data_IF_607299495404
#
_entry.id   IF_607299495404
#
_cell.length_a   1.000
_cell.length_b   1.000
_cell.length_c   1.000
_cell.angle_alpha   90.00
_cell.angle_beta   90.00
_cell.angle_gamma   90.00
#
_symmetry.space_group_name_H-M   'P 1'
#
loop_
_entity.id
_entity.type
_entity.pdbx_description
1 polymer ?
#
# COMPACT_ATOMS: atom_id res chain seq x y z
N UNK A 1 -10.94 -18.66 -20.68
CA UNK A 1 -10.85 -18.45 -19.48
C UNK A 1 -9.25 -19.05 -19.36
N UNK A 2 -8.44 -18.64 -20.24
CA UNK A 2 -7.05 -19.25 -20.36
C UNK A 2 -5.96 -17.73 -19.66
N UNK A 3 -6.66 -16.90 -19.01
CA UNK A 3 -5.49 -16.03 -18.18
C UNK A 3 -5.48 -16.16 -16.81
N UNK A 4 -5.56 -16.65 -16.65
CA UNK A 4 -5.27 -16.54 -14.84
C UNK A 4 -4.17 -17.61 -14.31
N UNK A 5 -4.10 -18.24 -15.12
CA UNK A 5 -2.65 -19.15 -14.77
C UNK A 5 -1.12 -18.58 -14.92
N UNK A 6 -1.16 -17.62 -14.94
CA UNK A 6 -0.15 -16.56 -15.23
C UNK A 6 0.48 -15.96 -13.98
N UNK A 7 -0.63 -15.96 -13.02
CA UNK A 7 -0.65 -14.97 -11.62
C UNK A 7 -0.73 -16.70 -10.70
N UNK A 8 0.80 -16.82 -10.15
CA UNK A 8 1.21 -17.81 -9.16
C UNK A 8 0.19 -17.75 -8.14
N UNK A 9 -0.82 -17.68 -8.22
CA UNK A 9 -2.09 -18.34 -6.93
C UNK A 9 -2.06 -19.84 -6.54
N UNK A 10 -1.21 -20.02 -6.33
CA UNK A 10 -0.63 -21.82 -5.38
C UNK A 10 -1.42 -21.81 -4.07
N UNK A 11 -2.48 -21.60 -3.11
CA UNK A 11 -2.88 -22.30 -2.45
C UNK A 11 -1.24 -21.74 -0.86
N UNK A 12 -1.50 -20.95 -0.29
CA UNK A 12 -1.10 -20.34 0.60
C UNK A 12 -0.23 -18.70 1.01
N UNK A 13 -1.43 -18.65 1.61
CA UNK A 13 -1.46 -17.00 1.83
C UNK A 13 -0.19 -16.13 1.48
N UNK A 14 -0.59 -15.78 -0.05
CA UNK A 14 0.21 -14.69 -0.71
C UNK A 14 -0.56 -13.34 -0.13
N UNK A 15 0.61 -12.77 0.90
CA UNK A 15 0.15 -11.46 1.29
C UNK A 15 -0.07 -10.70 -0.10
N UNK A 16 -0.92 -9.78 -0.39
CA UNK A 16 -0.85 -8.63 -1.37
C UNK A 16 -0.73 -7.56 -0.92
N UNK A 17 0.58 -7.17 -1.76
CA UNK A 17 0.76 -5.36 -1.59
C UNK A 17 0.05 -4.55 -2.72
N UNK A 18 -0.75 -4.29 -2.59
CA UNK A 18 -1.37 -3.24 -3.52
C UNK A 18 -1.75 -1.94 -3.10
N UNK A 19 -2.00 -1.12 -4.19
CA UNK A 19 -1.62 0.50 -4.55
C UNK A 19 -3.27 1.16 -4.99
N UNK A 20 -3.65 1.91 -4.82
CA UNK A 20 -4.70 2.83 -5.42
C UNK A 20 -3.96 3.98 -6.72
N UNK A 21 -4.96 3.81 -7.64
CA UNK A 21 -4.07 4.44 -8.64
C UNK A 21 -4.00 5.93 -8.75
N UNK A 22 -4.82 6.62 -8.15
CA UNK A 22 -4.30 7.50 -7.40
C UNK A 22 -2.80 7.57 -6.42
N UNK A 23 -2.23 6.72 -5.85
CA UNK A 23 -1.23 6.70 -4.97
C UNK A 23 -0.15 6.62 -6.03
N UNK A 24 -0.28 5.34 -6.95
CA UNK A 24 -0.06 4.58 -8.26
C UNK A 24 0.75 5.66 -8.86
N UNK A 25 -0.17 6.80 -9.12
CA UNK A 25 0.40 8.03 -10.12
C UNK A 25 1.23 9.23 -9.35
N UNK A 26 0.68 9.58 -8.13
CA UNK A 26 1.80 10.17 -6.94
C UNK A 26 3.00 9.55 -7.13
N UNK A 27 3.23 7.96 -6.64
CA UNK A 27 4.42 7.33 -6.66
C UNK A 27 5.23 7.78 -7.78
N UNK A 28 4.59 7.46 -9.06
CA UNK A 28 5.85 8.12 -10.14
C UNK A 28 5.90 9.49 -9.85
N UNK A 29 5.11 10.30 -9.99
CA UNK A 29 5.43 11.49 -9.66
C UNK A 29 7.12 12.05 -8.74
N UNK A 30 6.79 11.05 -7.89
CA UNK A 30 8.02 10.91 -7.00
C UNK A 30 8.89 10.35 -7.18
N UNK A 31 9.02 9.24 -8.00
CA UNK A 31 10.60 8.30 -8.22
C UNK A 31 10.49 7.81 -7.50
N UNK A 32 9.57 7.12 -6.70
CA UNK A 32 9.54 5.96 -5.87
C UNK A 32 8.83 4.94 -6.53
N UNK A 33 10.48 3.81 -6.15
CA UNK A 33 10.23 2.69 -6.70
C UNK A 33 9.07 1.35 -5.81
N UNK A 34 8.58 0.76 -6.49
CA UNK A 34 8.02 -0.33 -5.49
C UNK A 34 8.42 -1.05 -4.76
N UNK A 35 9.96 -1.58 -4.80
CA UNK A 35 11.15 -2.09 -3.88
C UNK A 35 11.06 -1.26 -2.72
N UNK A 36 10.63 0.07 -2.58
CA UNK A 36 10.77 1.05 -1.56
C UNK A 36 9.48 1.05 -0.57
N UNK A 37 8.42 0.52 -1.41
CA UNK A 37 7.09 0.30 -0.74
C UNK A 37 7.02 -1.24 0.06
N UNK A 38 7.53 -2.34 -0.56
CA UNK A 38 7.89 -3.42 -0.29
C UNK A 38 9.01 -3.96 1.22
N UNK A 39 10.05 -3.36 0.75
CA UNK A 39 10.78 -3.11 2.00
C UNK A 39 10.01 -2.27 3.37
N UNK A 40 8.77 -1.00 2.79
CA UNK A 40 7.83 -0.85 4.24
C UNK A 40 6.73 -1.55 4.65
N UNK A 41 6.63 -2.40 3.70
CA UNK A 41 5.54 -3.53 4.32
C UNK A 41 6.53 -4.71 4.89
N UNK A 42 7.73 -4.79 4.63
CA UNK A 42 8.42 -5.89 5.20
C UNK A 42 8.59 -4.98 6.45
N UNK A 43 9.20 -4.11 6.77
CA UNK A 43 9.21 -3.36 8.31
C UNK A 43 8.11 -3.23 8.64
N UNK A 44 6.95 -3.39 8.22
CA UNK A 44 5.91 -3.54 8.79
C UNK A 44 5.44 -4.89 9.90
N UNK A 45 5.54 -5.67 9.24
CA UNK A 45 5.44 -6.89 9.21
C UNK A 45 6.55 -7.26 10.58
N UNK A 46 7.66 -7.16 10.14
CA UNK A 46 8.84 -6.89 11.91
C UNK A 46 7.94 -6.03 13.06
N UNK A 47 7.04 -5.30 12.89
CA UNK A 47 6.40 -4.15 13.69
C UNK A 47 6.70 -2.67 14.01
N UNK A 48 8.02 -2.58 12.78
CA UNK A 48 8.38 -1.57 12.51
C UNK A 48 7.21 -0.15 11.74
N UNK A 49 5.74 -0.33 12.87
CA UNK A 49 4.56 1.24 12.37
C UNK A 49 5.42 2.53 12.91
N UNK A 50 5.38 3.09 12.29
CA UNK A 50 5.35 5.04 12.72
C UNK A 50 4.25 5.40 13.18
N UNK A 51 2.72 5.00 12.92
CA UNK A 51 2.06 5.40 13.61
C UNK A 51 0.41 4.40 13.28
N UNK A 52 -0.30 3.98 14.59
CA UNK A 52 -1.09 3.60 14.33
C UNK A 52 -2.62 4.40 14.55
N UNK A 53 -3.46 4.96 13.40
CA UNK A 53 -4.81 5.70 13.20
C UNK A 53 -5.46 5.11 13.18
N UNK A 54 -5.55 3.71 14.20
CA UNK A 54 -7.08 2.95 14.13
C UNK A 54 -7.28 2.51 13.32
N UNK A 55 -8.76 1.53 13.21
CA UNK A 55 -9.34 1.20 12.05
C UNK A 55 -8.59 0.19 10.79
N UNK A 56 -7.71 -0.41 11.02
CA UNK A 56 -6.50 -0.61 9.95
C UNK A 56 -6.11 0.25 9.46
N UNK A 57 -5.40 1.37 10.12
CA UNK A 57 -5.29 2.67 9.00
C UNK A 57 -3.82 2.92 9.95
N UNK A 58 -2.68 2.62 8.69
CA UNK A 58 -1.21 3.31 9.74
C UNK A 58 -1.14 4.27 8.69
N UNK A 59 0.21 4.92 9.28
CA UNK A 59 0.83 5.73 8.68
C UNK A 59 2.32 4.88 9.10
N UNK A 60 3.21 5.04 7.55
CA UNK A 60 4.66 4.61 7.65
C UNK A 60 5.78 5.99 6.82
N UNK A 61 6.31 6.16 7.28
CA UNK A 61 7.84 6.46 6.25
C UNK A 61 8.60 5.68 5.16
N UNK A 62 8.60 6.00 4.17
CA UNK A 62 9.28 5.65 2.90
C UNK A 62 10.33 6.08 3.11
N UNK A 63 11.68 5.65 2.83
CA UNK A 63 12.73 6.65 2.16
C UNK A 63 13.00 6.51 1.08
N UNK A 64 13.27 7.48 0.70
CA UNK A 64 13.80 7.69 -1.06
C UNK A 64 15.07 7.29 -0.96
N UNK A 65 15.65 6.71 -2.40
CA UNK A 65 16.40 5.77 -2.97
C UNK A 65 17.27 7.14 -3.44
N UNK A 66 18.61 7.16 -2.76
CA UNK A 66 19.69 7.69 -3.49
C UNK A 66 19.83 8.82 -2.49
N UNK A 67 18.89 9.73 -1.43
CA UNK A 67 19.39 10.64 -0.37
C UNK A 67 19.34 10.41 0.58
N UNK A 68 19.90 11.06 1.63
CA UNK A 68 19.96 10.57 3.49
C UNK A 68 18.79 11.27 4.12
N UNK A 69 18.86 10.71 5.51
CA UNK A 69 17.69 10.58 5.90
C UNK A 69 16.71 11.64 6.12
N UNK A 70 17.07 12.31 5.34
CA UNK A 70 16.32 14.35 5.77
C UNK A 70 15.06 14.49 4.52
N UNK A 71 14.68 13.13 4.13
CA UNK A 71 13.90 13.48 3.06
C UNK A 71 12.75 12.67 2.48
N UNK A 72 12.64 11.40 3.48
CA UNK A 72 11.73 10.38 3.31
C UNK A 72 9.89 10.93 3.07
N UNK A 73 9.01 10.31 2.40
CA UNK A 73 7.99 10.21 2.06
C UNK A 73 7.15 10.22 3.64
N UNK A 74 5.89 10.37 3.47
CA UNK A 74 5.01 9.61 4.22
C UNK A 74 3.43 9.17 3.65
N UNK A 75 3.18 8.09 4.39
CA UNK A 75 1.99 7.40 3.76
C UNK A 75 1.09 6.40 4.50
N UNK A 76 -0.26 6.77 4.11
CA UNK A 76 -1.39 6.42 4.76
C UNK A 76 -1.14 4.87 3.69
N UNK A 77 -1.42 3.44 4.42
CA UNK A 77 -1.74 2.47 4.05
C UNK A 77 -2.84 1.68 5.14
N UNK A 78 -3.64 1.04 4.17
CA UNK A 78 -4.87 0.28 5.14
C UNK A 78 -4.14 -1.49 4.80
N UNK A 79 -3.86 -2.12 6.20
CA UNK A 79 -3.43 -3.49 6.42
C UNK A 79 -4.01 -4.21 7.43
N UNK A 80 -4.14 -5.40 7.18
CA UNK A 80 -3.98 -7.23 7.77
C UNK A 80 -2.59 -7.27 7.94
N UNK A 81 -1.99 -6.62 9.35
CA UNK A 81 -0.49 -7.11 9.45
C UNK A 81 -0.47 -9.13 9.20
N UNK A 82 0.39 -9.37 8.16
CA UNK A 82 0.55 -10.64 7.56
C UNK A 82 -0.74 -11.39 6.69
N UNK A 83 -1.55 -9.92 6.30
CA UNK A 83 -2.56 -10.26 5.36
C UNK A 83 -1.92 -9.08 3.73
N UNK A 84 -2.92 -8.59 4.10
CA UNK A 84 -3.42 -7.60 2.76
C UNK A 84 -2.96 -6.27 3.16
N UNK A 85 -2.14 -5.46 1.93
CA UNK A 85 -1.35 -4.08 2.28
C UNK A 85 -2.04 -3.21 1.17
N UNK A 86 -2.71 -2.16 1.54
CA UNK A 86 -3.33 -1.55 0.46
C UNK A 86 -3.07 0.26 0.92
N UNK A 87 -1.68 0.35 -0.39
CA UNK A 87 -1.78 1.99 -0.53
C UNK A 87 -2.42 3.21 -0.29
N UNK A 88 -3.25 4.13 0.31
CA UNK A 88 -4.48 4.52 0.38
C UNK A 88 -3.35 6.06 -0.13
N UNK A 89 -2.81 6.85 0.66
CA UNK A 89 -2.42 8.36 -0.09
C UNK A 89 -0.85 8.38 0.52
N UNK A 90 -0.19 9.14 -0.54
CA UNK A 90 1.40 9.72 -0.14
C UNK A 90 1.23 11.17 0.09
N UNK A 91 2.04 11.44 1.01
CA UNK A 91 2.25 13.13 1.23
C UNK A 91 3.64 13.23 0.55
N UNK A 92 3.97 14.52 0.38
CA UNK A 92 4.72 15.27 -0.18
C UNK A 92 5.79 15.65 0.93
N UNK A 93 6.88 16.35 0.80
CA UNK A 93 7.66 17.23 1.89
C UNK A 93 7.39 18.19 3.03
N UNK A 94 6.77 18.65 2.03
CA UNK A 94 5.65 20.31 2.36
C UNK A 94 4.81 20.05 3.12
N UNK A 95 3.49 18.92 2.69
CA UNK A 95 2.28 18.91 3.18
C UNK A 95 2.75 18.44 4.58
N UNK A 96 1.96 19.09 5.33
CA UNK A 96 1.66 18.50 6.57
C UNK A 96 0.96 17.50 6.75
N UNK A 97 0.83 16.02 7.27
CA UNK A 97 0.42 14.92 6.91
C UNK A 97 -0.34 15.06 7.97
N UNK A 98 -1.14 15.69 8.23
CA UNK A 98 -2.56 16.31 9.49
C UNK A 98 -3.90 15.98 8.37
N UNK A 99 -4.26 14.77 8.56
CA UNK A 99 -5.68 14.48 8.16
C UNK A 99 -6.71 14.72 8.88
N UNK A 100 -7.65 15.60 8.67
CA UNK A 100 -8.87 15.86 9.61
C UNK A 100 -9.23 14.43 10.04
N UNK A 101 -10.26 14.43 11.01
CA UNK A 101 -10.86 13.28 11.68
C UNK A 101 -11.82 13.21 11.05
N UNK A 102 -12.31 13.92 9.74
CA UNK A 102 -13.58 13.49 8.81
C UNK A 102 -12.61 12.57 7.60
N UNK A 103 -11.18 13.15 7.31
CA UNK A 103 -10.68 12.45 6.47
C UNK A 103 -10.26 11.17 6.75
N UNK A 104 -9.78 11.03 8.35
CA UNK A 104 -8.82 9.70 8.61
C UNK A 104 -10.41 8.76 8.65
N UNK A 105 -11.57 9.29 9.40
CA UNK A 105 -12.64 8.36 9.21
C UNK A 105 -12.91 7.85 7.35
N UNK A 106 -12.92 8.79 6.49
CA UNK A 106 -13.41 7.97 4.87
C UNK A 106 -12.28 7.51 4.76
N UNK A 107 -10.85 7.42 5.30
CA UNK A 107 -9.55 6.79 4.64
C UNK A 107 -9.91 5.19 5.72
N UNK A 108 -10.04 5.25 6.68
CA UNK A 108 -10.42 3.75 6.88
C UNK A 108 -11.68 3.36 6.47
N UNK A 109 -12.92 3.63 6.29
CA UNK A 109 -13.67 3.13 5.85
C UNK A 109 -13.20 2.55 4.21
N UNK A 110 -12.55 3.50 3.59
CA UNK A 110 -12.29 2.77 2.13
C UNK A 110 -11.08 1.62 2.39
N UNK A 111 -9.92 1.74 2.82
CA UNK A 111 -9.31 0.96 3.23
C UNK A 111 -9.64 -0.52 3.77
N UNK A 112 -10.70 -0.03 4.41
CA UNK A 112 -11.54 -1.42 4.87
C UNK A 112 -12.62 -2.35 3.86
N UNK A 113 -13.30 -1.66 3.10
CA UNK A 113 -13.40 -2.08 2.04
C UNK A 113 -12.80 -2.52 1.01
N UNK A 114 -11.16 -1.83 0.83
CA UNK A 114 -10.14 -3.14 -0.23
C UNK A 114 -9.96 -4.12 0.50
N UNK A 115 -9.72 -4.29 1.71
CA UNK A 115 -9.11 -5.61 3.04
C UNK A 115 -10.12 -6.41 2.76
N UNK A 116 -11.51 -6.26 2.62
CA UNK A 116 -12.46 -7.19 2.70
C UNK A 116 -12.60 -7.26 1.12
N UNK A 117 -12.51 -6.87 0.16
CA UNK A 117 -12.71 -7.14 -1.42
C UNK A 117 -12.51 -8.98 -1.03
N UNK A 118 -13.32 -9.92 -1.34
CA UNK A 118 -13.57 -10.89 -2.16
C UNK A 118 -12.56 -11.34 -3.20
N UNK A 119 -11.90 -12.49 -3.41
CA UNK A 119 -11.11 -12.77 -4.62
C UNK A 119 -11.53 -12.43 -5.88
N UNK A 120 -12.98 -12.57 -6.52
CA UNK A 120 -13.62 -12.27 -7.66
C UNK A 120 -13.62 -10.51 -7.83
N UNK A 121 -14.11 -10.00 -6.48
CA UNK A 121 -14.12 -8.77 -6.12
C UNK A 121 -12.53 -7.26 -6.63
N UNK A 122 -11.75 -8.65 -5.86
CA UNK A 122 -10.10 -7.60 -6.16
C UNK A 122 -9.64 -8.31 -7.40
N UNK A 123 -9.65 -8.94 -8.26
CA UNK A 123 -9.73 -9.64 -9.09
C UNK A 123 -10.39 -8.52 -10.53
N UNK A 124 -11.78 -7.85 -10.62
CA UNK A 124 -12.47 -6.87 -11.10
C UNK A 124 -12.08 -5.90 -10.85
N UNK A 125 -11.45 -5.30 -9.25
CA UNK A 125 -11.17 -4.06 -9.19
C UNK A 125 -9.67 -3.84 -9.83
N UNK A 126 -9.10 -4.88 -9.89
CA UNK A 126 -7.45 -5.00 -10.43
C UNK A 126 -8.04 -4.62 -12.32
N UNK A 127 -8.47 -5.18 -12.77
CA UNK A 127 -8.96 -5.17 -14.38
C UNK A 127 -9.27 -3.83 -14.41
N UNK A 128 -10.46 -3.58 -13.49
CA UNK A 128 -10.68 -1.81 -13.67
C UNK A 128 -9.64 -1.15 -13.61
N UNK A 129 -8.46 -1.11 -13.05
CA UNK A 129 -7.64 -0.52 -12.90
C UNK A 129 -7.11 0.46 -11.41
N UNK A 130 -8.41 0.42 -10.40
CA UNK A 130 -9.14 0.63 -9.50
C UNK A 130 -8.30 0.84 -7.89
N UNK A 131 -7.39 -0.41 -8.02
CA UNK A 131 -6.40 -1.25 -7.59
C UNK A 131 -4.83 -1.89 -8.79
N UNK A 132 -3.70 -1.75 -7.78
CA UNK A 132 -2.79 -2.52 -9.07
C UNK A 132 -1.67 -2.73 -7.84
N UNK A 133 -1.26 -3.86 -8.57
CA UNK A 133 -0.23 -4.78 -7.40
C UNK A 133 1.15 -3.84 -7.63
N UNK A 134 1.57 -4.07 -6.35
CA UNK A 134 2.99 -3.66 -6.41
C UNK A 134 4.12 -4.42 -6.40
N UNK A 135 5.11 -4.50 -7.29
CA UNK A 135 5.92 -5.97 -7.50
C UNK A 135 6.90 -5.75 -6.58
N UNK A 136 7.26 -6.69 -5.64
CA UNK A 136 7.89 -7.03 -5.07
C UNK A 136 8.70 -7.89 -5.37
N UNK A 137 10.22 -7.65 -6.00
CA UNK A 137 11.00 -8.55 -6.72
C UNK A 137 11.40 -9.56 -5.37
N UNK A 138 11.06 -10.72 -5.25
CA UNK A 138 11.95 -11.21 -4.25
C UNK A 138 13.72 -11.72 -4.40
N UNK A 139 13.94 -11.39 -4.12
CA UNK A 139 15.75 -11.05 -3.92
C UNK A 139 15.73 -12.38 -3.54
N UNK A 140 16.49 -13.06 -4.44
CA UNK A 140 17.01 -14.09 -4.78
C UNK A 140 18.48 -14.24 -4.14
#
# INVERSE_FOLDING_TARGET
MEEYARIGYTSGQSFAVLKRKDFARWQVSERLPDTALCKAVEEMKRGLIDADLGGLLYKKRIGRPGSGKSGGYRTLLSARIGGRYVFLHGFSKSEKANITPEERKALQFAGKVFLDLSREALAKALKAGVLLEVHCEQDH
#
